data_IF_081482805321
#
_entry.id   IF_081482805321
#
_cell.length_a   1.000
_cell.length_b   1.000
_cell.length_c   1.000
_cell.angle_alpha   90.00
_cell.angle_beta   90.00
_cell.angle_gamma   90.00
#
_symmetry.space_group_name_H-M   'P 1'
#
loop_
_entity.id
_entity.type
_entity.pdbx_description
1 polymer ?
#
# COMPACT_ATOMS: atom_id res chain seq x y z
N UNK A 1 -2.51 43.37 42.99
CA UNK A 1 -3.39 42.89 42.49
C UNK A 1 -3.95 42.72 41.25
N UNK A 2 -3.34 41.46 40.42
CA UNK A 2 -3.64 41.18 38.99
C UNK A 2 -3.16 39.75 39.11
N UNK A 3 -4.22 38.66 39.34
CA UNK A 3 -4.33 37.07 39.13
C UNK A 3 -4.52 37.24 37.68
N UNK A 4 -3.73 36.58 36.52
CA UNK A 4 -3.67 36.38 35.92
C UNK A 4 -4.84 35.09 35.61
N UNK A 5 -5.88 34.59 35.33
CA UNK A 5 -6.92 33.91 35.03
C UNK A 5 -5.89 32.81 33.46
N UNK A 6 -5.50 31.76 33.89
CA UNK A 6 -5.21 30.67 32.70
C UNK A 6 -6.84 30.54 32.38
N UNK A 7 -7.27 30.56 31.11
CA UNK A 7 -8.61 29.54 31.08
C UNK A 7 -7.94 28.18 30.30
N UNK A 8 -8.80 27.38 31.65
CA UNK A 8 -8.85 26.18 31.56
C UNK A 8 -9.64 25.40 30.19
N UNK A 9 -8.61 25.32 29.51
CA UNK A 9 -9.60 24.24 28.23
C UNK A 9 -10.06 22.80 28.21
N UNK A 10 -11.33 22.95 28.22
CA UNK A 10 -11.68 21.56 28.25
C UNK A 10 -11.98 20.48 27.99
N UNK A 11 -11.58 19.84 28.75
CA UNK A 11 -11.26 18.45 28.50
C UNK A 11 -12.33 17.75 27.42
N UNK A 12 -11.78 17.57 26.09
CA UNK A 12 -13.18 17.35 25.27
C UNK A 12 -13.66 15.46 25.36
N UNK A 13 -14.90 15.30 26.05
CA UNK A 13 -15.25 13.87 26.59
C UNK A 13 -14.59 12.68 25.36
N UNK A 14 -14.36 11.72 25.97
CA UNK A 14 -13.99 10.76 25.01
C UNK A 14 -14.98 9.97 23.71
N UNK A 15 -14.09 9.54 22.98
CA UNK A 15 -15.33 9.26 21.50
C UNK A 15 -15.62 8.12 22.48
N UNK A 16 -16.80 7.56 22.09
CA UNK A 16 -17.43 6.48 21.65
C UNK A 16 -16.88 5.76 20.50
N UNK A 17 -17.42 4.11 21.09
CA UNK A 17 -16.69 3.24 19.71
C UNK A 17 -17.70 3.25 18.80
N UNK A 18 -19.23 3.61 18.56
CA UNK A 18 -19.73 4.47 18.03
C UNK A 18 -19.14 5.22 17.04
N UNK A 19 -18.81 6.56 17.46
CA UNK A 19 -18.51 7.59 17.06
C UNK A 19 -16.76 7.56 16.11
N UNK A 20 -15.98 6.37 17.05
CA UNK A 20 -14.91 6.00 16.42
C UNK A 20 -15.09 5.39 15.18
N UNK A 21 -15.96 3.97 14.78
CA UNK A 21 -16.09 3.49 13.34
C UNK A 21 -16.89 4.71 12.80
N UNK A 22 -18.01 5.30 12.64
CA UNK A 22 -17.92 5.52 12.06
C UNK A 22 -17.25 7.26 11.47
N UNK A 23 -16.36 7.83 12.35
CA UNK A 23 -14.56 8.16 11.79
C UNK A 23 -13.91 7.40 10.77
N UNK A 24 -14.07 6.57 11.40
CA UNK A 24 -13.10 5.48 10.39
C UNK A 24 -13.12 5.27 8.62
N UNK A 25 -14.96 4.96 9.44
CA UNK A 25 -15.36 4.84 7.82
C UNK A 25 -15.60 6.06 6.77
N UNK A 26 -15.76 7.51 7.64
CA UNK A 26 -15.28 8.41 6.60
C UNK A 26 -14.14 8.94 6.35
N UNK A 27 -12.89 8.33 7.36
CA UNK A 27 -11.52 8.52 6.74
C UNK A 27 -11.54 7.50 5.35
N UNK A 28 -12.20 5.59 5.62
CA UNK A 28 -11.75 4.83 4.14
C UNK A 28 -12.19 6.20 2.91
N UNK A 29 -13.98 6.73 2.83
CA UNK A 29 -14.38 7.05 2.24
C UNK A 29 -13.82 8.35 1.45
N UNK A 30 -12.78 9.03 2.49
CA UNK A 30 -12.06 10.32 1.95
C UNK A 30 -10.96 9.73 1.50
N UNK A 31 -10.67 8.94 1.71
CA UNK A 31 -9.49 7.80 1.22
C UNK A 31 -9.56 7.23 0.22
N UNK A 32 -10.91 6.99 -0.76
CA UNK A 32 -11.25 6.48 -1.98
C UNK A 32 -11.83 7.43 -3.14
N UNK A 33 -11.72 8.58 -2.27
CA UNK A 33 -11.91 9.72 -3.27
C UNK A 33 -10.41 10.14 -3.70
N UNK A 34 -9.46 10.29 -2.56
CA UNK A 34 -7.82 10.34 -2.74
C UNK A 34 -7.16 9.73 -3.66
N UNK A 35 -7.28 8.46 -3.71
CA UNK A 35 -6.92 7.39 -4.06
C UNK A 35 -8.01 6.39 -5.16
N UNK A 36 -8.54 7.13 -6.05
CA UNK A 36 -9.56 6.24 -6.62
C UNK A 36 -8.96 5.08 -7.79
N UNK A 37 -7.66 5.62 -7.95
CA UNK A 37 -6.75 4.14 -8.68
C UNK A 37 -5.65 3.76 -7.46
N UNK A 38 -6.09 2.87 -6.39
CA UNK A 38 -5.25 2.73 -5.03
C UNK A 38 -5.41 0.81 -5.76
N UNK A 39 -3.45 0.49 -5.91
CA UNK A 39 -3.51 -0.42 -6.57
C UNK A 39 -2.46 -1.41 -6.07
N UNK A 40 -2.07 -3.05 -5.93
CA UNK A 40 -0.88 -2.95 -5.53
C UNK A 40 0.19 -2.73 -6.40
N UNK A 41 1.32 -2.18 -5.61
CA UNK A 41 2.19 -1.33 -6.47
C UNK A 41 3.30 -2.71 -6.90
N UNK A 42 3.07 -3.76 -6.73
CA UNK A 42 3.58 -4.91 -7.67
C UNK A 42 3.71 -5.19 -9.10
N UNK A 43 3.95 -5.17 -9.75
CA UNK A 43 3.91 -6.01 -11.08
C UNK A 43 3.61 -7.24 -11.33
N UNK A 44 2.58 -8.20 -11.62
CA UNK A 44 2.00 -9.08 -11.76
C UNK A 44 0.86 -9.79 -13.03
N UNK A 45 1.45 -10.46 -13.17
CA UNK A 45 0.41 -11.26 -14.44
C UNK A 45 -0.23 -12.94 -13.88
N UNK A 46 -0.92 -12.65 -13.03
CA UNK A 46 -1.55 -13.83 -12.33
C UNK A 46 -1.45 -14.08 -11.30
N UNK A 47 -1.74 -15.27 -10.15
CA UNK A 47 -1.76 -15.42 -9.28
C UNK A 47 -0.06 -16.03 -8.49
N UNK A 48 0.41 -16.74 -9.67
CA UNK A 48 1.74 -17.31 -8.95
C UNK A 48 3.05 -15.72 -9.00
N UNK A 49 2.48 -15.59 -10.13
CA UNK A 49 3.60 -14.32 -10.27
C UNK A 49 2.95 -12.93 -8.97
N UNK A 50 2.48 -12.95 -8.55
CA UNK A 50 2.03 -12.11 -7.31
C UNK A 50 2.80 -12.81 -6.22
N UNK A 51 2.25 -14.22 -5.81
CA UNK A 51 2.75 -14.70 -5.04
C UNK A 51 4.19 -14.53 -4.58
N UNK A 52 4.95 -15.28 -5.79
CA UNK A 52 6.67 -14.81 -6.19
C UNK A 52 6.78 -13.27 -6.24
N UNK A 53 6.76 -12.86 -6.31
CA UNK A 53 6.99 -11.05 -6.29
C UNK A 53 6.35 -10.43 -5.03
N UNK A 54 5.29 -11.45 -4.39
CA UNK A 54 5.32 -10.76 -3.17
C UNK A 54 6.41 -11.25 -1.93
N UNK A 55 6.69 -12.51 -1.85
CA UNK A 55 7.91 -13.14 -1.43
C UNK A 55 9.26 -12.70 -1.43
N UNK A 56 9.35 -12.24 -2.16
CA UNK A 56 10.45 -11.21 -3.13
C UNK A 56 10.79 -10.18 -2.34
N UNK A 57 9.65 -9.26 -2.64
CA UNK A 57 9.45 -7.54 -1.65
C UNK A 57 9.40 -7.65 -0.35
N UNK A 58 9.95 -8.79 0.67
CA UNK A 58 10.34 -8.77 1.99
C UNK A 58 11.67 -8.11 2.25
N UNK A 59 11.49 -7.14 2.77
CA UNK A 59 13.03 -6.27 3.27
C UNK A 59 13.09 -5.52 1.71
N UNK A 60 12.72 -5.11 0.60
CA UNK A 60 12.84 -4.59 -0.20
C UNK A 60 12.18 -3.65 -0.85
N UNK A 61 12.00 -2.64 -2.03
CA UNK A 61 11.24 -2.11 -2.65
C UNK A 61 10.32 -2.28 -3.78
N UNK A 62 9.27 -2.06 -3.98
CA UNK A 62 8.19 -2.88 -4.78
C UNK A 62 9.31 -2.89 -6.08
N UNK A 63 9.34 -1.47 -5.98
CA UNK A 63 10.06 -1.19 -7.54
C UNK A 63 11.24 -1.79 -8.26
N UNK A 64 12.45 -2.38 -6.73
CA UNK A 64 13.12 -3.34 -7.37
C UNK A 64 12.84 -4.56 -7.35
N UNK A 65 11.46 -4.94 -6.62
CA UNK A 65 10.87 -6.36 -7.11
C UNK A 65 10.47 -6.33 -8.91
N UNK A 66 9.97 -5.40 -9.09
CA UNK A 66 9.24 -5.14 -10.35
C UNK A 66 10.17 -4.97 -11.31
N UNK A 67 11.66 -4.57 -11.20
CA UNK A 67 12.78 -4.29 -12.18
C UNK A 67 13.36 -6.10 -12.26
N UNK A 68 13.42 -6.61 -11.12
CA UNK A 68 13.69 -8.09 -11.17
C UNK A 68 12.66 -8.95 -11.53
N UNK A 69 11.75 -8.97 -11.42
CA UNK A 69 10.37 -9.86 -12.09
C UNK A 69 10.61 -10.81 -13.77
N UNK A 70 10.85 -9.12 -14.44
CA UNK A 70 10.57 -9.76 -15.73
C UNK A 70 11.46 -10.82 -16.43
N UNK A 71 12.69 -10.61 -15.65
CA UNK A 71 13.63 -11.61 -15.98
C UNK A 71 13.25 -13.13 -15.38
N UNK A 72 13.29 -13.02 -14.03
CA UNK A 72 12.67 -14.08 -13.02
C UNK A 72 11.46 -14.86 -14.04
N UNK A 73 10.19 -14.43 -14.28
CA UNK A 73 9.57 -14.89 -14.74
C UNK A 73 9.36 -15.57 -16.40
N UNK A 74 10.58 -14.59 -17.09
CA UNK A 74 10.74 -15.15 -18.49
C UNK A 74 11.46 -16.74 -18.35
N UNK A 75 12.50 -16.36 -17.66
CA UNK A 75 12.70 -17.66 -17.11
C UNK A 75 12.55 -19.40 -16.43
N UNK A 76 11.63 -18.47 -15.34
CA UNK A 76 10.81 -19.21 -14.83
C UNK A 76 9.19 -19.14 -14.49
N UNK A 77 8.43 -19.83 -15.85
CA UNK A 77 7.36 -19.06 -16.16
C UNK A 77 6.09 -19.62 -15.30
N UNK A 78 6.57 -20.56 -14.87
CA UNK A 78 5.90 -21.76 -14.10
C UNK A 78 6.16 -22.20 -12.50
N UNK A 79 5.30 -22.73 -11.94
CA UNK A 79 5.78 -23.34 -10.06
C UNK A 79 6.52 -24.40 -10.68
N UNK A 80 6.43 -25.30 -11.63
CA UNK A 80 7.33 -26.27 -12.11
C UNK A 80 8.40 -25.75 -12.28
N UNK A 81 8.87 -24.57 -13.70
CA UNK A 81 10.10 -23.95 -13.83
C UNK A 81 10.71 -23.60 -12.76
N UNK A 82 9.97 -23.30 -11.69
CA UNK A 82 10.86 -22.84 -10.53
C UNK A 82 11.05 -23.76 -9.57
N UNK A 83 10.61 -24.74 -9.62
CA UNK A 83 10.62 -25.73 -8.59
C UNK A 83 11.95 -26.29 -9.07
N UNK A 84 12.36 -26.32 -10.39
CA UNK A 84 13.62 -27.00 -11.07
C UNK A 84 14.60 -26.47 -11.33
N UNK A 85 14.18 -25.03 -10.67
CA UNK A 85 15.61 -24.25 -10.86
C UNK A 85 16.66 -24.24 -10.11
N UNK A 86 17.86 -23.93 -10.52
CA UNK A 86 19.74 -24.49 -10.30
C UNK A 86 19.11 -23.27 -9.16
N UNK A 87 19.98 -23.67 -7.90
CA UNK A 87 19.45 -22.39 -7.01
C UNK A 87 20.82 -21.61 -7.11
N UNK A 88 21.78 -21.55 -7.68
CA UNK A 88 22.64 -20.81 -7.94
C UNK A 88 22.58 -19.77 -9.06
N UNK A 89 21.76 -20.11 -9.99
CA UNK A 89 20.99 -19.90 -11.09
C UNK A 89 20.09 -18.45 -10.70
N UNK A 90 19.07 -19.07 -10.40
CA UNK A 90 17.59 -18.31 -8.88
C UNK A 90 18.64 -16.85 -8.33
N UNK A 91 19.61 -17.63 -7.54
CA UNK A 91 20.50 -16.55 -6.48
C UNK A 91 21.00 -15.58 -7.51
N UNK A 92 21.26 -15.85 -8.42
CA UNK A 92 22.10 -14.51 -9.63
C UNK A 92 20.90 -13.57 -9.96
N UNK A 93 19.59 -14.22 -10.51
CA UNK A 93 18.61 -13.44 -11.48
C UNK A 93 18.09 -12.36 -9.86
N UNK A 94 17.60 -13.57 -8.78
CA UNK A 94 16.89 -12.65 -7.34
C UNK A 94 18.08 -11.39 -6.78
N UNK A 95 19.30 -11.65 -6.85
CA UNK A 95 20.04 -10.86 -6.46
C UNK A 95 19.78 -9.61 -5.89
N UNK A 96 19.61 -8.68 -7.28
CA UNK A 96 19.19 -7.13 -6.75
C UNK A 96 18.34 -6.86 -5.34
N UNK A 97 17.86 -8.26 -5.28
CA UNK A 97 16.11 -7.78 -4.12
C UNK A 97 16.95 -8.15 -2.70
N UNK A 98 18.12 -8.47 -2.42
CA UNK A 98 18.60 -8.46 -1.09
C UNK A 98 17.94 -10.29 -0.62
N UNK A 99 18.89 -10.56 0.47
CA UNK A 99 18.24 -11.78 1.38
C UNK A 99 18.30 -12.83 0.18
N UNK A 100 18.68 -13.01 -0.99
CA UNK A 100 18.51 -13.46 -2.00
C UNK A 100 18.88 -15.29 -1.48
N UNK A 101 19.68 -15.69 -0.84
CA UNK A 101 20.00 -16.93 -0.55
C UNK A 101 18.84 -17.61 -0.16
N UNK A 102 17.99 -16.60 0.98
CA UNK A 102 17.10 -17.40 1.62
C UNK A 102 15.27 -16.92 1.19
N UNK A 103 15.67 -15.89 0.23
CA UNK A 103 14.54 -16.04 -1.06
C UNK A 103 14.74 -17.15 -1.66
N UNK A 104 15.64 -17.46 -2.30
CA UNK A 104 15.79 -18.70 -3.46
C UNK A 104 15.35 -20.18 -3.19
N UNK A 105 15.65 -20.30 -1.67
CA UNK A 105 15.28 -21.26 -1.08
C UNK A 105 13.83 -21.11 -0.65
N UNK A 106 13.14 -20.26 -0.53
CA UNK A 106 11.67 -19.99 0.00
C UNK A 106 11.38 -20.02 -1.55
N UNK A 107 11.28 -19.29 -2.39
CA UNK A 107 10.78 -19.67 -4.11
C UNK A 107 11.13 -20.99 -4.33
N UNK A 108 11.88 -21.68 -4.51
CA UNK A 108 12.49 -23.23 -4.63
C UNK A 108 11.30 -24.25 -3.60
N UNK A 109 11.35 -23.63 -2.79
CA UNK A 109 10.40 -24.53 -1.23
C UNK A 109 9.08 -24.62 -1.79
N UNK A 110 8.76 -23.40 -2.24
CA UNK A 110 7.36 -22.66 -2.38
C UNK A 110 6.65 -23.65 -3.69
N UNK A 111 7.49 -23.38 -5.04
CA UNK A 111 7.10 -23.98 -6.20
C UNK A 111 7.16 -25.80 -5.68
N UNK A 112 7.40 -26.48 -5.31
CA UNK A 112 7.98 -27.22 -4.88
C UNK A 112 6.68 -27.80 -4.23
N UNK A 113 6.07 -27.08 -3.59
CA UNK A 113 5.09 -27.44 -2.52
C UNK A 113 3.80 -27.32 -3.76
N UNK A 114 3.38 -26.14 -4.63
CA UNK A 114 2.63 -25.80 -5.26
C UNK A 114 2.22 -27.28 -6.60
N UNK A 115 3.70 -27.32 -6.81
CA UNK A 115 3.48 -29.00 -7.62
C UNK A 115 3.49 -30.00 -7.28
N UNK A 116 3.55 -30.19 -6.25
CA UNK A 116 3.29 -31.85 -5.71
C UNK A 116 2.31 -31.65 -5.02
N UNK A 117 1.35 -30.67 -4.18
CA UNK A 117 0.40 -30.72 -3.10
C UNK A 117 -0.56 -29.76 -3.71
N UNK A 118 -0.45 -28.97 -4.72
CA UNK A 118 -1.49 -27.96 -5.43
C UNK A 118 -1.88 -28.02 -6.80
N UNK A 119 -1.20 -29.56 -7.43
CA UNK A 119 -1.25 -29.32 -9.08
C UNK A 119 -0.64 -28.32 -9.79
N UNK A 120 0.53 -27.63 -9.37
CA UNK A 120 0.71 -26.41 -9.69
C UNK A 120 -0.10 -24.78 -9.91
N UNK A 121 -1.46 -25.04 -8.98
CA UNK A 121 -1.99 -24.33 -9.02
C UNK A 121 -1.80 -23.05 -7.58
N UNK A 122 -1.85 -22.13 -7.33
CA UNK A 122 -1.76 -21.35 -6.27
C UNK A 122 -2.86 -21.19 -5.36
N UNK A 123 -3.00 -21.94 -4.30
CA UNK A 123 -4.42 -22.59 -3.17
C UNK A 123 -5.21 -20.50 -3.05
N UNK A 124 -6.51 -20.89 -2.81
CA UNK A 124 -7.20 -19.74 -2.58
C UNK A 124 -7.35 -19.44 -0.85
N UNK A 125 -7.19 -20.38 -0.22
CA UNK A 125 -7.68 -20.43 1.11
C UNK A 125 -6.36 -19.66 1.64
N UNK A 126 -7.06 -19.31 3.14
CA UNK A 126 -5.49 -18.94 4.07
C UNK A 126 -4.86 -19.71 4.34
N UNK A 127 -5.52 -20.87 4.87
CA UNK A 127 -4.72 -22.44 5.94
C UNK A 127 -3.59 -22.60 4.74
N UNK A 128 -4.10 -23.14 3.55
CA UNK A 128 -3.39 -23.44 2.48
C UNK A 128 -2.35 -22.95 2.46
N UNK A 129 -2.41 -21.98 1.72
CA UNK A 129 -1.14 -20.65 2.15
C UNK A 129 -0.50 -20.22 2.65
N UNK A 130 -0.75 -20.52 3.72
CA UNK A 130 0.55 -20.23 5.09
C UNK A 130 1.08 -21.31 5.01
N UNK A 131 0.81 -22.18 4.66
CA UNK A 131 1.52 -23.81 4.40
C UNK A 131 3.03 -23.90 3.47
N UNK A 132 2.82 -22.55 2.43
CA UNK A 132 3.83 -22.72 1.52
C UNK A 132 4.86 -21.50 2.29
N UNK A 133 6.34 -22.19 2.13
CA UNK A 133 7.58 -21.84 2.38
C UNK A 133 7.96 -20.41 1.90
N UNK A 134 8.33 -19.34 2.74
CA UNK A 134 8.18 -17.80 2.89
C UNK A 134 6.96 -16.86 2.90
N UNK A 135 5.71 -18.03 3.09
CA UNK A 135 4.22 -17.03 3.10
C UNK A 135 3.81 -16.99 4.44
N UNK A 136 3.61 -16.44 4.80
CA UNK A 136 2.88 -15.75 5.72
C UNK A 136 1.39 -15.14 5.76
N UNK A 137 1.04 -14.69 6.84
CA UNK A 137 -0.55 -14.65 6.97
C UNK A 137 -0.16 -13.47 6.19
N UNK A 138 -0.07 -12.12 6.13
CA UNK A 138 0.33 -11.00 5.53
C UNK A 138 0.14 -11.33 3.88
N UNK A 139 1.40 -12.03 3.59
CA UNK A 139 1.31 -12.35 1.97
C UNK A 139 0.20 -13.55 1.85
N UNK A 140 -0.22 -14.15 2.61
CA UNK A 140 -1.49 -14.75 1.94
C UNK A 140 -2.57 -13.86 1.65
N UNK A 141 -2.89 -13.07 2.40
CA UNK A 141 -3.75 -11.70 2.49
C UNK A 141 -3.75 -10.79 1.39
N UNK A 142 -2.26 -10.64 0.65
CA UNK A 142 -2.01 -9.71 -0.83
C UNK A 142 -2.82 -10.86 -1.65
N UNK A 143 -2.11 -12.06 -2.18
CA UNK A 143 -2.83 -12.88 -3.05
C UNK A 143 -3.96 -13.40 -3.03
N UNK A 144 -4.93 -13.54 -1.78
CA UNK A 144 -6.19 -13.50 -1.60
C UNK A 144 -7.08 -12.55 -2.24
N UNK A 145 -6.38 -11.02 -1.60
CA UNK A 145 -7.28 -9.53 -2.17
C UNK A 145 -6.76 -9.63 -3.27
N UNK A 146 -5.96 -9.73 -3.97
CA UNK A 146 -5.27 -9.07 -5.46
C UNK A 146 -5.67 -9.94 -6.27
N UNK A 147 -5.14 -11.16 -6.43
CA UNK A 147 -5.15 -12.20 -7.23
C UNK A 147 -6.45 -13.02 -7.29
N UNK A 148 -7.43 -13.43 -6.16
CA UNK A 148 -8.59 -14.03 -6.30
C UNK A 148 -9.63 -13.16 -6.54
N UNK A 149 -9.72 -12.17 -6.19
CA UNK A 149 -10.82 -10.65 -5.53
C UNK A 149 -11.28 -11.37 -4.41
N UNK A 150 -10.62 -11.82 -3.21
CA UNK A 150 -10.42 -11.92 -1.72
C UNK A 150 -10.87 -10.51 -1.09
N UNK A 151 -11.27 -11.13 -0.02
CA UNK A 151 -11.13 -10.18 1.36
C UNK A 151 -10.05 -10.87 2.29
N UNK A 152 -8.84 -9.42 1.99
CA UNK A 152 -8.07 -9.83 3.06
C UNK A 152 -7.44 -8.68 3.36
N UNK A 153 -7.42 -8.02 4.58
CA UNK A 153 -6.26 -7.12 5.23
C UNK A 153 -4.82 -7.42 5.22
N UNK A 154 -4.10 -6.59 4.73
CA UNK A 154 -2.75 -6.59 4.61
C UNK A 154 -1.87 -5.73 5.70
N UNK A 155 -1.77 -6.48 6.95
CA UNK A 155 -1.28 -5.09 8.27
C UNK A 155 0.15 -5.90 7.32
N UNK A 156 0.53 -4.54 7.31
CA UNK A 156 2.26 -4.19 6.93
C UNK A 156 2.19 -2.31 7.93
N UNK A 157 4.07 -2.13 7.99
CA UNK A 157 4.33 -1.13 8.88
C UNK A 157 3.44 -0.05 8.41
N UNK A 158 2.95 0.06 7.20
CA UNK A 158 2.62 1.86 7.02
C UNK A 158 0.85 1.16 7.61
N UNK A 159 0.14 0.24 7.22
CA UNK A 159 -1.30 -0.16 7.88
C UNK A 159 -1.45 -0.35 9.31
N UNK A 160 -0.73 -0.52 9.83
CA UNK A 160 -0.41 -0.46 11.48
C UNK A 160 0.17 0.23 12.01
N UNK A 161 0.94 1.23 11.62
CA UNK A 161 1.11 2.62 11.89
C UNK A 161 -0.28 3.45 11.84
N UNK A 162 -0.92 3.41 10.76
CA UNK A 162 -1.82 4.28 10.09
C UNK A 162 -3.09 4.37 10.89
N UNK A 163 -2.87 2.72 11.29
CA UNK A 163 -4.48 1.91 12.00
C UNK A 163 -4.10 3.06 13.67
N UNK A 164 -3.20 2.40 14.08
CA UNK A 164 -2.86 3.31 15.45
C UNK A 164 -2.95 4.85 15.52
N UNK A 165 -2.32 5.60 14.10
CA UNK A 165 -2.34 6.94 14.11
C UNK A 165 -4.34 7.26 13.73
N UNK A 166 -4.84 6.45 13.30
CA UNK A 166 -6.36 7.18 12.96
C UNK A 166 -7.18 6.97 14.07
N UNK A 167 -6.16 6.17 15.50
CA UNK A 167 -7.36 5.30 16.60
C UNK A 167 -8.10 4.38 16.47
N UNK A 168 -7.79 3.29 15.39
CA UNK A 168 -8.79 2.19 15.34
C UNK A 168 -8.33 1.04 16.20
N UNK A 169 -7.04 1.18 16.31
CA UNK A 169 -6.72 0.21 17.29
C UNK A 169 -5.16 1.06 18.28
N UNK A 170 -5.18 0.19 19.20
CA UNK A 170 -3.55 0.29 20.03
C UNK A 170 -2.69 -0.85 20.02
N UNK A 171 -3.02 -1.62 19.50
CA UNK A 171 -2.25 -3.06 19.22
C UNK A 171 -1.09 -3.07 18.14
N UNK A 172 -0.23 -3.41 18.51
CA UNK A 172 1.14 -3.60 17.56
C UNK A 172 1.34 -4.96 16.84
N UNK A 173 0.85 -5.99 17.04
CA UNK A 173 0.52 -7.52 16.43
C UNK A 173 -0.15 -7.38 15.69
N UNK A 174 0.21 -7.67 14.14
CA UNK A 174 -0.32 -7.73 12.71
C UNK A 174 -1.54 -8.33 12.94
N UNK A 175 -1.71 -9.57 12.91
CA UNK A 175 -2.77 -10.23 14.04
C UNK A 175 -3.98 -9.51 14.49
N UNK A 176 -3.37 -8.73 15.17
CA UNK A 176 -4.72 -7.82 16.39
C UNK A 176 -4.70 -6.91 15.81
N UNK A 177 -4.25 -6.67 15.12
CA UNK A 177 -4.55 -5.30 14.58
C UNK A 177 -5.84 -5.74 13.40
N UNK A 178 -5.41 -6.27 12.74
CA UNK A 178 -6.03 -7.20 11.46
C UNK A 178 -7.65 -7.56 11.79
N UNK A 179 -7.50 -8.26 13.32
CA UNK A 179 -8.83 -8.44 14.04
C UNK A 179 -10.12 -6.94 14.28
N UNK A 180 -9.33 -6.08 14.67
CA UNK A 180 -9.64 -5.15 15.22
C UNK A 180 -10.15 -3.94 14.10
N UNK A 181 -9.75 -4.19 13.01
CA UNK A 181 -10.14 -3.48 11.68
C UNK A 181 -11.12 -3.91 10.60
N UNK A 182 -10.95 -5.55 11.28
CA UNK A 182 -12.06 -5.96 10.85
C UNK A 182 -13.87 -6.10 10.76
N UNK A 183 -13.44 -5.81 12.45
CA UNK A 183 -14.84 -5.35 13.11
C UNK A 183 -15.55 -3.91 12.76
N UNK A 184 -14.31 -3.02 12.45
CA UNK A 184 -14.71 -1.99 12.20
C UNK A 184 -15.38 -1.91 10.61
N UNK A 185 -14.59 -2.28 9.13
CA UNK A 185 -15.26 -2.21 8.73
C UNK A 185 -16.13 -3.44 7.81
N UNK A 186 -16.84 -3.31 6.87
CA UNK A 186 -17.40 -4.56 5.91
C UNK A 186 -16.49 -5.23 5.16
N UNK A 187 -16.47 -6.71 4.85
CA UNK A 187 -15.64 -7.40 4.82
C UNK A 187 -15.32 -7.19 2.81
N UNK A 188 -16.50 -6.43 2.13
CA UNK A 188 -16.26 -6.05 0.90
C UNK A 188 -15.25 -4.84 0.72
N UNK A 189 -15.20 -4.11 1.63
CA UNK A 189 -13.89 -2.76 1.62
C UNK A 189 -12.71 -3.47 2.69
N UNK A 190 -12.40 -4.49 2.84
CA UNK A 190 -10.94 -4.68 3.29
C UNK A 190 -9.77 -4.75 2.19
N UNK A 191 -10.44 -5.42 1.10
CA UNK A 191 -8.32 -5.42 0.20
C UNK A 191 -8.53 -3.93 -0.31
N UNK A 192 -9.15 -2.92 -0.67
CA UNK A 192 -9.42 -1.95 -1.17
C UNK A 192 -9.12 -0.80 -0.23
N UNK A 193 -9.45 -1.07 1.45
CA UNK A 193 -9.26 -0.22 2.65
C UNK A 193 -7.05 -0.32 2.41
N UNK A 194 -6.80 -2.04 2.80
CA UNK A 194 -5.83 -1.89 2.49
C UNK A 194 -4.68 -1.02 1.67
N UNK A 195 -5.03 -1.47 0.16
CA UNK A 195 -4.48 -0.60 -0.74
C UNK A 195 -4.14 0.89 -0.46
N UNK A 196 -5.42 1.77 -0.13
CA UNK A 196 -5.65 3.55 0.42
C UNK A 196 -5.01 3.84 1.73
N UNK A 197 -4.92 3.12 2.54
CA UNK A 197 -4.34 3.12 3.75
C UNK A 197 -2.76 2.92 3.61
N UNK A 198 -2.01 1.68 2.73
CA UNK A 198 -0.66 1.70 2.70
C UNK A 198 -0.23 2.95 1.36
N UNK A 199 -1.30 3.47 0.77
CA UNK A 199 -1.13 4.49 0.00
C UNK A 199 -0.70 5.75 0.57
N UNK A 200 -2.02 5.66 1.48
CA UNK A 200 -1.84 7.07 1.91
C UNK A 200 -0.56 7.16 3.41
N UNK A 201 0.24 5.95 3.75
CA UNK A 201 1.21 5.88 4.49
C UNK A 201 2.93 5.78 3.95
N UNK A 202 2.35 6.14 2.29
CA UNK A 202 3.57 5.81 1.25
C UNK A 202 3.70 7.42 1.02
N UNK A 203 2.41 8.24 0.72
CA UNK A 203 1.95 9.59 -0.11
C UNK A 203 2.26 10.28 0.80
N UNK A 204 1.83 10.07 1.93
CA UNK A 204 1.58 11.71 3.29
C UNK A 204 1.96 11.53 4.38
N UNK A 205 1.68 9.94 4.55
CA UNK A 205 1.90 10.25 6.38
C UNK A 205 3.06 9.11 6.66
N UNK A 206 3.95 9.77 6.32
CA UNK A 206 5.34 9.49 6.80
C UNK A 206 5.34 8.47 8.24
N UNK A 207 6.84 7.87 8.40
CA UNK A 207 7.50 7.21 9.88
C UNK A 207 7.59 8.33 10.94
N UNK A 208 8.71 8.98 10.07
CA UNK A 208 9.25 9.54 10.74
C UNK A 208 8.45 11.35 10.96
N UNK A 209 8.12 12.18 9.81
CA UNK A 209 7.78 13.65 9.36
C UNK A 209 6.59 13.24 8.75
N UNK A 210 5.44 13.19 8.70
CA UNK A 210 4.10 13.25 8.20
C UNK A 210 4.20 14.01 7.59
N UNK A 211 3.11 14.59 6.23
CA UNK A 211 2.73 15.91 5.68
C UNK A 211 1.06 16.13 6.39
N UNK A 212 1.40 16.48 7.46
CA UNK A 212 0.03 16.49 8.85
C UNK A 212 -1.07 18.02 8.01
N UNK A 213 -0.05 19.18 7.50
CA UNK A 213 -0.66 20.45 7.27
C UNK A 213 -0.81 20.03 5.62
N UNK A 214 -0.61 19.17 4.60
CA UNK A 214 -1.29 19.01 3.39
C UNK A 214 -2.11 17.60 3.34
N UNK A 215 -2.33 16.98 4.29
CA UNK A 215 -3.08 15.92 4.96
C UNK A 215 -4.41 15.63 4.05
N UNK A 216 -4.96 15.41 3.65
CA UNK A 216 -6.82 15.99 3.23
C UNK A 216 -7.95 15.57 4.41
N UNK A 217 -7.51 14.38 4.70
CA UNK A 217 -8.23 13.61 5.95
C UNK A 217 -7.73 14.25 7.22
N UNK A 218 -6.81 15.48 7.25
CA UNK A 218 -5.96 16.18 8.47
C UNK A 218 -7.73 16.18 9.57
N UNK A 219 -9.14 16.80 9.33
CA UNK A 219 -9.65 17.02 9.75
C UNK A 219 -10.76 15.67 11.00
N UNK A 220 -10.37 15.07 10.48
CA UNK A 220 -10.68 13.68 10.88
C UNK A 220 -9.58 12.94 12.12
N UNK A 221 -7.86 13.25 11.93
CA UNK A 221 -7.14 12.19 12.25
C UNK A 221 -7.04 12.72 13.44
N UNK A 222 -6.76 11.50 14.59
CA UNK A 222 -6.75 12.14 15.98
C UNK A 222 -5.14 12.32 16.37
N UNK A 223 -4.39 11.74 15.35
CA UNK A 223 -2.81 12.63 15.81
C UNK A 223 -2.41 13.49 14.66
N UNK A 224 -3.44 14.11 14.00
CA UNK A 224 -3.11 15.91 13.56
C UNK A 224 -1.96 16.14 14.67
N UNK A 225 -0.81 16.96 13.74
CA UNK A 225 -0.05 17.00 14.69
C UNK A 225 1.34 16.82 15.23
N UNK A 226 1.19 15.46 14.77
CA UNK A 226 2.52 14.46 14.87
C UNK A 226 3.64 15.13 13.77
N UNK A 227 3.11 15.84 12.55
CA UNK A 227 4.27 15.73 11.91
C UNK A 227 3.88 17.42 11.67
N UNK A 228 4.77 17.75 10.23
CA UNK A 228 4.61 19.13 9.58
C UNK A 228 3.41 19.67 9.19
N UNK A 229 2.32 20.59 10.55
CA UNK A 229 1.45 21.39 10.08
C UNK A 229 1.33 22.43 9.21
N UNK A 230 2.72 22.80 9.07
CA UNK A 230 2.89 24.24 7.86
C UNK A 230 2.31 23.97 6.35
N UNK A 231 1.03 24.37 5.85
CA UNK A 231 1.16 23.66 4.48
C UNK A 231 1.73 24.03 3.30
N UNK A 232 2.50 24.62 3.55
CA UNK A 232 4.11 24.58 2.17
C UNK A 232 5.00 23.72 2.37
N UNK A 233 5.63 23.77 3.72
CA UNK A 233 6.53 22.90 4.37
C UNK A 233 5.92 21.49 4.46
N UNK A 234 4.61 20.94 4.35
CA UNK A 234 3.85 19.82 4.11
C UNK A 234 4.15 19.03 3.14
N UNK A 235 3.67 20.34 1.87
CA UNK A 235 3.57 19.55 0.51
C UNK A 235 4.99 18.79 -0.18
N UNK A 236 5.69 20.14 0.52
CA UNK A 236 7.15 19.29 0.26
C UNK A 236 7.53 17.95 0.40
N UNK A 237 6.84 17.11 1.39
CA UNK A 237 6.74 15.79 2.25
C UNK A 237 6.03 14.99 1.19
N UNK A 238 5.68 15.23 0.25
CA UNK A 238 4.68 14.56 -0.98
C UNK A 238 5.65 13.67 -1.40
N UNK A 239 4.65 12.78 -1.90
CA UNK A 239 5.92 11.94 -2.71
C UNK A 239 4.93 11.11 -3.90
N UNK A 240 5.84 10.40 -4.55
CA UNK A 240 5.31 9.79 -5.72
C UNK A 240 4.13 10.72 -6.74
N UNK A 241 2.96 10.65 -7.43
CA UNK A 241 2.03 11.10 -7.74
C UNK A 241 1.31 12.64 -7.47
N UNK A 242 1.37 12.55 -5.88
CA UNK A 242 1.32 13.64 -5.33
C UNK A 242 2.35 15.06 -5.34
N UNK A 243 3.82 14.56 -5.78
CA UNK A 243 5.08 15.24 -5.95
C UNK A 243 5.19 15.21 -7.20
N UNK A 244 4.71 14.92 -7.98
CA UNK A 244 5.34 15.03 -9.44
C UNK A 244 5.73 14.13 -9.84
N UNK A 245 6.34 13.01 -9.01
CA UNK A 245 7.08 11.82 -9.00
C UNK A 245 6.86 10.36 -9.71
N UNK A 246 7.50 9.65 -10.35
CA UNK A 246 6.62 8.15 -10.86
C UNK A 246 6.19 7.58 -9.86
N UNK A 247 5.50 7.04 -10.02
CA UNK A 247 4.95 5.44 -9.11
C UNK A 247 6.08 4.78 -8.98
N UNK A 248 5.67 3.51 -8.15
CA UNK A 248 6.48 2.49 -8.47
C UNK A 248 6.38 1.25 -9.20
N UNK A 249 5.10 1.06 -9.85
CA UNK A 249 4.88 0.18 -10.73
C UNK A 249 5.51 0.25 -12.09
N UNK A 250 6.20 -0.25 -12.72
CA UNK A 250 6.80 -0.52 -13.99
C UNK A 250 5.25 -0.05 -14.59
N UNK A 251 4.27 -0.96 -15.11
CA UNK A 251 3.28 -1.00 -15.58
C UNK A 251 1.91 -0.50 -14.56
N UNK A 252 1.82 1.03 -14.60
CA UNK A 252 0.56 1.11 -13.72
C UNK A 252 -0.90 0.96 -14.77
N UNK A 253 -1.65 0.84 -13.44
CA UNK A 253 -3.36 0.71 -14.17
C UNK A 253 -3.77 2.32 -15.32
N UNK A 254 -4.13 1.71 -16.32
CA UNK A 254 -4.73 3.33 -17.30
C UNK A 254 -4.85 4.18 -16.34
N UNK A 255 -6.04 4.33 -15.37
CA UNK A 255 -6.33 5.73 -14.82
C UNK A 255 -5.24 6.22 -13.54
N UNK A 256 -4.14 5.65 -13.69
CA UNK A 256 -2.92 6.24 -12.54
C UNK A 256 -2.64 7.81 -13.10
N UNK A 257 -2.89 8.86 -11.85
CA UNK A 257 -2.70 10.36 -12.64
C UNK A 257 -0.80 10.34 -12.40
N UNK A 258 -0.06 9.62 -11.90
CA UNK A 258 1.67 10.23 -12.11
C UNK A 258 2.22 9.37 -13.20
N UNK A 259 3.30 9.43 -13.16
CA UNK A 259 4.35 8.73 -14.61
C UNK A 259 4.73 7.27 -13.73
N UNK A 260 4.75 6.16 -15.10
CA UNK A 260 5.14 4.79 -14.57
C UNK A 260 6.28 4.91 -14.26
N UNK A 261 6.78 4.27 -13.49
CA UNK A 261 8.61 3.90 -13.19
C UNK A 261 8.72 3.83 -14.23
N UNK A 262 8.45 2.68 -15.43
CA UNK A 262 9.24 2.29 -16.65
C UNK A 262 9.91 3.67 -17.15
N UNK A 263 9.06 4.82 -17.64
CA UNK A 263 9.37 5.50 -18.25
C UNK A 263 11.10 6.54 -17.50
N UNK A 264 10.52 6.63 -16.44
CA UNK A 264 11.32 7.31 -15.53
C UNK A 264 13.15 6.40 -15.20
N UNK A 265 12.71 4.87 -15.57
CA UNK A 265 13.92 3.94 -15.74
C UNK A 265 14.62 4.05 -16.99
N UNK A 266 13.65 4.14 -18.19
CA UNK A 266 14.34 4.06 -19.22
C UNK A 266 14.90 5.58 -19.67
N UNK A 267 14.40 6.38 -19.30
CA UNK A 267 15.26 7.50 -19.32
C UNK A 267 16.59 8.11 -18.49
N UNK A 268 16.53 6.91 -17.07
CA UNK A 268 17.56 7.14 -16.54
C UNK A 268 18.67 5.83 -17.06
N UNK A 269 18.56 5.67 -18.48
CA UNK A 269 19.33 4.45 -19.25
C UNK A 269 19.61 3.15 -18.54
N UNK A 270 18.37 3.30 -17.42
CA UNK A 270 18.34 1.48 -17.22
C UNK A 270 17.50 0.38 -18.24
N UNK A 271 17.81 -0.42 -18.81
CA UNK A 271 16.93 -1.44 -19.58
C UNK A 271 15.82 -2.10 -18.91
N UNK A 272 14.90 -2.36 -19.23
CA UNK A 272 13.88 -2.92 -18.57
C UNK A 272 13.41 -4.11 -19.50
N UNK A 273 13.63 -5.39 -19.12
CA UNK A 273 13.02 -6.66 -20.14
C UNK A 273 11.35 -6.19 -20.23
N UNK A 274 10.96 -6.79 -21.79
CA UNK A 274 9.66 -6.82 -21.97
C UNK A 274 8.64 -5.81 -21.82
N UNK A 275 9.00 -4.66 -21.88
CA UNK A 275 8.53 -3.28 -21.81
C UNK A 275 8.42 -2.84 -22.58
N UNK A 276 7.54 -2.64 -23.20
CA UNK A 276 7.16 -2.15 -24.74
C UNK A 276 6.81 -0.48 -24.20
N UNK A 277 7.93 0.60 -24.44
CA UNK A 277 7.41 2.05 -24.41
C UNK A 277 6.52 2.71 -24.80
N UNK A 278 5.81 1.86 -25.67
CA UNK A 278 4.32 2.71 -26.65
C UNK A 278 3.17 1.91 -25.74
N UNK A 279 3.40 0.61 -25.22
CA UNK A 279 2.20 0.61 -24.15
C UNK A 279 2.02 0.78 -22.81
N UNK A 280 2.98 1.75 -22.68
CA UNK A 280 2.51 2.56 -21.08
C UNK A 280 1.83 3.16 -21.28
N UNK A 281 1.01 3.89 -20.54
CA UNK A 281 0.04 4.94 -20.33
C UNK A 281 0.60 6.14 -20.28
N UNK A 282 0.13 7.05 -20.89
CA UNK A 282 0.42 8.51 -21.62
C UNK A 282 0.39 8.78 -20.25
N UNK A 283 1.96 9.90 -19.65
CA UNK A 283 2.21 9.79 -19.17
C UNK A 283 0.95 11.53 -18.84
N UNK A 284 0.31 11.57 -17.81
CA UNK A 284 -1.03 12.77 -17.10
C UNK A 284 0.09 13.38 -16.79
N UNK A 285 -0.56 14.84 -17.52
CA UNK A 285 0.18 16.02 -16.78
C UNK A 285 -0.73 15.72 -15.22
N UNK A 286 0.43 15.75 -14.53
CA UNK A 286 -0.45 16.18 -12.48
C UNK A 286 -0.54 17.04 -12.72
N UNK A 287 -2.54 17.40 -12.77
CA UNK A 287 -3.15 18.69 -12.17
C UNK A 287 -3.05 18.95 -10.79
N UNK A 288 -1.99 19.30 -10.22
CA UNK A 288 -1.96 19.29 -8.80
C UNK A 288 -3.42 20.38 -8.66
N UNK A 289 -4.30 20.04 -9.09
CA UNK A 289 -5.90 20.68 -8.17
C UNK A 289 -5.85 19.87 -7.44
N UNK A 290 -5.70 20.09 -5.74
CA UNK A 290 -6.25 19.96 -4.82
C UNK A 290 -7.67 19.42 -4.94
N UNK A 291 -8.50 19.03 -4.42
CA UNK A 291 -9.66 18.88 -4.45
C UNK A 291 -10.59 19.65 -3.81
N UNK A 292 -10.70 20.99 -4.19
CA UNK A 292 -11.38 22.20 -3.96
C UNK A 292 -12.85 21.68 -3.26
N UNK A 293 -13.03 21.23 -1.74
CA UNK A 293 -14.24 21.08 -1.78
C UNK A 293 -14.00 21.62 0.21
N UNK A 294 -13.99 22.83 0.29
CA UNK A 294 -14.44 23.73 1.66
C UNK A 294 -14.31 25.43 1.18
N UNK A 295 -15.17 25.95 0.68
CA UNK A 295 -15.95 27.32 0.44
C UNK A 295 -16.84 27.01 0.56
N UNK A 296 -18.21 26.00 0.85
CA UNK A 296 -19.29 26.35 0.13
C UNK A 296 -20.25 26.23 1.57
N UNK A 297 -19.80 25.95 2.47
CA UNK A 297 -20.19 25.21 4.23
C UNK A 297 -20.08 26.86 4.80
N UNK A 298 -19.68 28.31 4.57
CA UNK A 298 -19.33 29.06 5.07
C UNK A 298 -20.54 30.13 4.97
N UNK A 299 -20.80 30.36 3.57
CA UNK A 299 -22.11 31.13 2.72
C UNK A 299 -23.62 31.15 3.58
N UNK A 300 -23.87 30.02 3.93
CA UNK A 300 -25.32 29.22 4.55
C UNK A 300 -25.80 29.46 5.68
N UNK A 301 -24.80 30.00 6.34
CA UNK A 301 -25.06 30.59 7.78
C UNK A 301 -25.03 32.01 8.08
N UNK A 302 -25.05 32.68 7.16
CA UNK A 302 -25.09 34.47 6.91
C UNK A 302 -26.28 34.65 6.52
N UNK A 303 -27.42 34.16 5.76
CA UNK A 303 -28.25 34.53 5.21
C UNK A 303 -29.85 34.13 6.10
N UNK A 304 -29.94 33.78 7.48
CA UNK A 304 -30.81 33.67 8.14
C UNK A 304 -30.79 34.39 9.87
N UNK A 305 -30.51 35.74 9.87
CA UNK A 305 -30.01 36.71 11.31
C UNK A 305 -31.08 38.20 10.65
#
# INVERSE_FOLDING_TARGET
MAESKVAKVGRKKPETHLGMVRRARRINRELAELYPYAHPELDFDGPFQLLVATVLSAQTTDLRVNQTTPALFAKYPTPEDLAAAVPEELEQVIRPTGFFRAKAKSLIGLSIALRDRFGGEVPRGLEDLVTLPGVGRKTANVVIGNAFGGAGITVDTHFGRLARRFGWTAEEDPEKVEADVMAIFPKSEWTMLSHRVVFHGRRVCHARKPACGACPIAPLCPSYGVGETDPEQARKLLKYELAGQPGQRLRPPADFPGEAAARAELAAGHPLPDTDPQALPPAKAAKAEAPAKTAKAEAAAKETS
#
